data_IF_437699362065
#
_entry.id   IF_437699362065
#
_cell.length_a   1.000
_cell.length_b   1.000
_cell.length_c   1.000
_cell.angle_alpha   90.00
_cell.angle_beta   90.00
_cell.angle_gamma   90.00
#
_symmetry.space_group_name_H-M   'P 1'
#
loop_
_entity.id
_entity.type
_entity.pdbx_description
1 polymer ?
#
# COMPACT_ATOMS: atom_id res chain seq x y z
N UNK A 1 16.76 -26.96 14.71
CA UNK A 1 15.89 -26.25 13.55
C UNK A 1 14.74 -25.85 13.30
N UNK A 2 13.46 -25.07 13.78
CA UNK A 2 12.00 -25.58 13.81
C UNK A 2 12.04 -25.05 12.30
N UNK A 3 11.28 -25.90 11.88
CA UNK A 3 10.61 -25.65 10.14
C UNK A 3 10.04 -24.41 10.01
N UNK A 4 9.81 -24.08 9.03
CA UNK A 4 9.51 -22.78 8.58
C UNK A 4 7.60 -23.36 7.98
N UNK A 5 6.89 -23.20 8.85
CA UNK A 5 5.51 -23.53 8.74
C UNK A 5 5.14 -22.71 7.69
N UNK A 6 4.92 -23.09 6.88
CA UNK A 6 3.98 -22.49 5.32
C UNK A 6 2.55 -22.10 5.74
N UNK A 7 2.49 -20.75 6.48
CA UNK A 7 1.21 -21.19 7.08
C UNK A 7 0.10 -20.95 5.79
N UNK A 8 -0.43 -21.78 5.63
CA UNK A 8 -1.64 -21.84 4.42
C UNK A 8 -2.55 -20.49 4.35
N UNK A 9 -1.89 -19.49 2.99
CA UNK A 9 -3.13 -18.61 3.02
C UNK A 9 -4.15 -18.80 2.70
N UNK A 10 -5.13 -18.63 3.88
CA UNK A 10 -6.52 -19.05 3.13
C UNK A 10 -6.86 -17.84 2.37
N UNK A 11 -7.49 -18.30 1.35
CA UNK A 11 -7.89 -17.07 0.34
C UNK A 11 -8.92 -16.29 0.96
N UNK A 12 -8.48 -14.95 1.48
CA UNK A 12 -9.31 -14.33 1.79
C UNK A 12 -10.31 -13.62 0.89
N UNK A 13 -11.66 -13.84 0.73
CA UNK A 13 -12.51 -12.98 0.16
C UNK A 13 -12.85 -11.41 0.48
N UNK A 14 -11.73 -10.79 -0.77
CA UNK A 14 -12.02 -9.46 -0.21
C UNK A 14 -13.30 -8.66 -1.36
N UNK A 15 -14.24 -8.65 -0.05
CA UNK A 15 -15.29 -7.78 -1.17
C UNK A 15 -14.90 -6.26 -0.87
N UNK A 16 -15.29 -5.44 -1.75
CA UNK A 16 -15.58 -3.76 -2.20
C UNK A 16 -15.27 -3.28 -1.08
N UNK A 17 -16.12 -2.94 -0.05
CA UNK A 17 -16.46 -2.21 1.45
C UNK A 17 -15.05 -2.63 2.27
N UNK A 18 -14.30 -3.84 2.32
CA UNK A 18 -13.26 -4.18 2.60
C UNK A 18 -11.75 -3.81 2.32
N UNK A 19 -12.31 -3.31 1.07
CA UNK A 19 -10.75 -3.10 0.71
C UNK A 19 -11.00 -1.08 0.55
N UNK A 20 -12.42 -0.49 0.31
CA UNK A 20 -12.54 0.92 0.50
C UNK A 20 -11.97 1.03 2.29
N UNK A 21 -12.62 0.23 2.88
CA UNK A 21 -11.88 0.80 5.00
C UNK A 21 -10.80 0.20 4.55
N UNK A 22 -9.97 -0.63 4.04
CA UNK A 22 -8.86 -0.93 4.23
C UNK A 22 -7.87 0.36 3.16
N UNK A 23 -8.16 1.28 2.40
CA UNK A 23 -7.85 2.19 1.65
C UNK A 23 -7.85 3.84 2.84
N UNK A 24 -9.44 3.37 2.79
CA UNK A 24 -9.19 5.25 4.43
C UNK A 24 -8.66 4.74 5.37
N UNK A 25 -8.59 3.67 5.90
CA UNK A 25 -7.57 3.94 7.31
C UNK A 25 -5.89 4.09 6.70
N UNK A 26 -5.86 3.22 5.70
CA UNK A 26 -4.05 3.18 4.88
C UNK A 26 -4.36 5.25 4.63
N UNK A 27 -4.95 6.24 4.22
CA UNK A 27 -5.55 7.28 3.69
C UNK A 27 -5.14 8.26 5.07
N UNK A 28 -6.12 7.89 6.25
CA UNK A 28 -5.92 8.64 7.40
C UNK A 28 -4.36 8.24 8.20
N UNK A 29 -4.19 7.17 8.25
CA UNK A 29 -3.01 6.91 8.70
C UNK A 29 -1.53 6.55 7.94
N UNK A 30 -1.89 7.29 7.22
CA UNK A 30 -0.58 7.16 5.94
C UNK A 30 0.66 7.66 6.38
N UNK A 31 0.66 8.72 7.51
CA UNK A 31 1.58 9.46 8.00
C UNK A 31 2.60 8.96 9.09
N UNK A 32 1.24 8.26 9.83
CA UNK A 32 2.00 7.28 11.05
C UNK A 32 2.33 6.06 10.09
N UNK A 33 1.84 5.74 9.42
CA UNK A 33 2.45 4.26 8.49
C UNK A 33 3.98 5.01 8.26
N UNK A 34 4.44 6.00 7.88
CA UNK A 34 6.02 6.05 7.16
C UNK A 34 7.03 6.36 8.70
N UNK A 35 5.91 7.03 9.56
CA UNK A 35 6.95 7.35 10.42
C UNK A 35 7.14 5.84 12.02
N UNK A 36 6.57 5.08 11.22
CA UNK A 36 6.97 3.70 12.12
C UNK A 36 8.21 2.91 11.86
N UNK A 37 9.04 2.56 12.55
CA UNK A 37 10.49 1.88 11.92
C UNK A 37 9.51 0.49 11.59
N UNK A 38 10.43 -0.10 10.60
CA UNK A 38 10.33 -1.47 9.84
C UNK A 38 9.59 -2.50 10.30
N UNK A 39 9.90 -2.93 11.60
CA UNK A 39 9.71 -4.13 12.32
C UNK A 39 8.40 -3.76 13.20
N UNK A 40 8.45 -2.36 13.31
CA UNK A 40 6.85 -2.19 14.05
C UNK A 40 5.71 -1.79 13.05
N UNK A 41 6.13 -2.11 12.15
CA UNK A 41 4.98 -1.81 11.09
C UNK A 41 3.76 -3.34 11.08
N UNK A 42 4.19 -4.02 11.68
CA UNK A 42 3.35 -5.49 11.90
C UNK A 42 2.57 -5.06 12.52
N UNK A 43 2.27 -4.48 13.60
CA UNK A 43 1.28 -4.04 14.75
C UNK A 43 0.66 -3.23 13.72
N UNK A 44 0.88 -2.33 13.63
CA UNK A 44 0.13 -1.23 11.81
C UNK A 44 -0.74 -2.35 11.48
N UNK A 45 -0.05 -3.09 10.69
CA UNK A 45 -1.38 -4.37 9.68
C UNK A 45 -2.57 -5.30 10.96
N UNK A 46 -1.51 -5.75 11.93
CA UNK A 46 -2.81 -6.25 12.90
C UNK A 46 -3.62 -4.82 13.19
N UNK A 47 -3.71 -4.06 13.89
CA UNK A 47 -4.50 -3.18 13.63
C UNK A 47 -5.38 -2.48 13.11
N UNK A 48 -4.96 -2.89 11.67
CA UNK A 48 -5.76 -2.44 10.28
C UNK A 48 -6.86 -3.80 10.78
N UNK A 49 -6.12 -5.15 10.58
CA UNK A 49 -7.10 -6.19 10.51
C UNK A 49 -7.66 -6.48 11.73
N UNK A 50 -7.61 -5.84 12.86
CA UNK A 50 -8.97 -5.92 13.72
C UNK A 50 -9.87 -5.19 13.75
N UNK A 51 -9.87 -3.99 12.77
CA UNK A 51 -10.90 -2.71 12.29
C UNK A 51 -11.84 -3.53 11.42
N UNK A 52 -10.55 -4.28 10.26
CA UNK A 52 -11.70 -5.03 9.28
C UNK A 52 -12.56 -6.10 10.19
N UNK A 53 -11.83 -6.86 10.41
CA UNK A 53 -12.31 -8.17 11.40
C UNK A 53 -13.38 -7.53 11.88
N UNK A 54 -13.80 -6.41 12.90
CA UNK A 54 -14.89 -6.29 13.78
C UNK A 54 -15.98 -5.73 12.99
N UNK A 55 -15.47 -4.46 11.45
CA UNK A 55 -16.63 -4.82 11.03
C UNK A 55 -17.10 -5.22 10.01
N UNK A 56 -16.85 -6.06 9.11
CA UNK A 56 -16.85 -7.43 8.41
C UNK A 56 -16.94 -8.74 8.90
N UNK A 57 -16.89 -8.61 9.94
CA UNK A 57 -17.01 -9.98 11.26
C UNK A 57 -16.29 -10.91 9.82
N UNK A 58 -14.93 -11.05 9.70
CA UNK A 58 -13.94 -11.27 8.95
C UNK A 58 -12.79 -12.46 10.19
N UNK A 59 -12.30 -13.07 9.71
CA UNK A 59 -10.74 -13.46 10.37
C UNK A 59 -9.42 -12.94 9.71
N UNK A 60 -9.22 -11.61 8.69
CA UNK A 60 -8.22 -11.33 8.23
C UNK A 60 -7.17 -11.15 8.61
N UNK A 61 -5.67 -11.69 8.73
CA UNK A 61 -4.46 -10.91 9.39
C UNK A 61 -4.20 -9.55 9.23
N UNK A 62 -3.08 -9.39 10.23
CA UNK A 62 -2.41 -8.25 9.38
C UNK A 62 -1.32 -8.31 7.90
N UNK A 63 -0.79 -9.45 8.00
CA UNK A 63 -0.03 -10.26 6.69
C UNK A 63 -0.86 -10.03 5.90
N UNK A 64 -2.35 -10.41 5.83
CA UNK A 64 -3.01 -10.71 4.91
C UNK A 64 -3.45 -8.95 4.31
N UNK A 65 -3.48 -7.90 4.73
CA UNK A 65 -4.12 -6.80 4.81
C UNK A 65 -2.61 -6.07 4.26
N UNK A 66 -1.38 -6.36 4.44
CA UNK A 66 -0.21 -5.58 3.93
C UNK A 66 0.44 -6.31 2.42
N UNK A 67 -0.47 -7.86 2.68
CA UNK A 67 -0.71 -8.10 1.19
C UNK A 67 -1.15 -7.28 0.13
N UNK A 68 -2.72 -7.49 0.59
CA UNK A 68 -3.73 -6.89 -0.47
C UNK A 68 -3.26 -5.01 -0.84
N UNK A 69 -2.87 -4.54 0.23
CA UNK A 69 -2.47 -3.32 0.18
C UNK A 69 -1.60 -2.80 -0.88
N UNK A 70 -0.03 -4.19 -1.22
CA UNK A 70 0.82 -3.71 -2.20
C UNK A 70 0.17 -4.65 -3.36
N UNK A 71 -0.76 -5.58 -3.15
CA UNK A 71 -1.21 -5.65 -4.45
C UNK A 71 -2.33 -4.20 -5.23
N UNK A 72 -3.04 -3.49 -4.19
CA UNK A 72 -3.73 -2.23 -4.99
C UNK A 72 -2.89 -1.65 -5.09
N UNK A 73 -1.88 -0.89 -4.79
CA UNK A 73 -0.62 -0.40 -5.46
C UNK A 73 -0.14 -0.82 -6.49
N UNK A 74 -0.02 -2.35 -6.69
CA UNK A 74 0.07 -2.87 -8.17
C UNK A 74 -0.50 -2.80 -9.06
N UNK A 75 -1.35 -2.89 -8.87
CA UNK A 75 -2.99 -2.74 -9.66
C UNK A 75 -3.07 -1.23 -10.35
N UNK A 76 -3.26 -0.49 -9.36
CA UNK A 76 -3.03 1.15 -9.94
C UNK A 76 -1.72 1.45 -10.60
N UNK A 77 -0.45 0.86 -10.49
CA UNK A 77 0.58 1.33 -11.67
C UNK A 77 -0.03 0.43 -12.79
N UNK A 78 -0.41 -0.97 -12.71
CA UNK A 78 -0.76 -1.63 -13.99
C UNK A 78 -1.63 -0.93 -14.67
N UNK A 79 -2.60 -0.35 -14.09
CA UNK A 79 -3.86 0.41 -14.46
C UNK A 79 -3.27 1.97 -15.66
N UNK A 80 -2.28 2.19 -14.64
CA UNK A 80 -1.53 3.60 -15.43
C UNK A 80 -0.84 3.20 -16.49
N UNK A 81 0.03 2.13 -16.56
CA UNK A 81 0.85 1.61 -18.30
C UNK A 81 -0.44 1.09 -19.27
N UNK A 82 -1.56 0.50 -18.76
CA UNK A 82 -2.74 -0.07 -19.46
C UNK A 82 -3.24 1.58 -20.23
N UNK A 83 -3.58 2.35 -19.50
CA UNK A 83 -3.86 3.67 -19.93
C UNK A 83 -3.36 4.63 -20.77
N UNK A 84 -1.46 4.38 -20.47
CA UNK A 84 -0.90 5.09 -21.45
C UNK A 84 -0.30 4.87 -22.44
N UNK A 85 -1.41 3.39 -23.12
CA UNK A 85 -1.10 2.63 -24.68
C UNK A 85 -0.25 1.77 -24.14
N UNK A 86 0.54 1.23 -23.22
CA UNK A 86 1.23 0.30 -22.93
C UNK A 86 -0.20 -1.13 -22.89
N UNK A 87 -0.41 -1.67 -23.60
CA UNK A 87 -1.51 -2.26 -23.50
C UNK A 87 -1.32 -3.97 -23.44
N UNK A 88 -0.49 -4.40 -22.39
CA UNK A 88 -0.39 -6.41 -21.99
C UNK A 88 -1.68 -6.40 -21.52
N UNK A 89 -2.44 -6.99 -22.06
CA UNK A 89 -3.77 -8.56 -21.43
C UNK A 89 -3.96 -9.05 -20.00
N UNK A 90 -3.04 -8.98 -19.75
CA UNK A 90 -2.52 -8.56 -18.06
C UNK A 90 -2.52 -7.52 -17.04
N UNK A 91 -2.31 -6.17 -17.83
CA UNK A 91 -2.33 -4.85 -17.14
C UNK A 91 -3.57 -4.13 -16.60
N UNK A 92 -4.57 -4.01 -17.01
CA UNK A 92 -5.90 -4.21 -16.87
C UNK A 92 -6.63 -4.64 -15.85
N UNK A 93 -6.54 -3.98 -14.83
CA UNK A 93 -7.58 -4.85 -13.44
C UNK A 93 -8.78 -4.03 -13.16
N UNK A 94 -9.98 -4.52 -12.67
CA UNK A 94 -11.01 -4.02 -12.25
C UNK A 94 -10.57 -3.72 -10.83
N UNK A 95 -9.82 -3.48 -10.09
CA UNK A 95 -9.49 -2.96 -8.82
C UNK A 95 -8.29 -1.34 -9.00
N UNK A 96 -7.61 -1.84 -10.23
CA UNK A 96 -6.11 -0.40 -10.42
C UNK A 96 -7.80 0.58 -11.23
N UNK A 97 -8.70 0.42 -12.33
CA UNK A 97 -10.02 1.32 -12.47
C UNK A 97 -10.55 1.70 -11.38
N UNK A 98 -10.96 1.03 -10.52
CA UNK A 98 -11.81 1.26 -9.31
C UNK A 98 -10.93 2.80 -8.20
N UNK A 99 -9.68 2.22 -8.00
CA UNK A 99 -9.30 3.10 -7.05
C UNK A 99 -8.16 4.00 -7.84
N UNK A 100 -8.05 4.17 -9.29
CA UNK A 100 -7.14 5.26 -9.90
C UNK A 100 -7.23 6.59 -9.73
N UNK A 101 -8.23 6.95 -9.35
CA UNK A 101 -8.54 8.42 -9.01
C UNK A 101 -8.23 9.16 -7.53
N UNK A 102 -8.20 8.10 -6.81
CA UNK A 102 -7.73 8.32 -5.93
C UNK A 102 -6.15 7.52 -5.31
N UNK A 103 -5.52 6.96 -5.89
CA UNK A 103 -4.10 6.63 -6.03
C UNK A 103 -3.62 7.80 -6.87
N UNK A 104 -4.02 7.86 -7.66
CA UNK A 104 -3.59 9.08 -8.33
C UNK A 104 -3.15 10.51 -7.50
N UNK A 105 -4.06 10.90 -6.21
CA UNK A 105 -3.54 11.47 -5.66
C UNK A 105 -1.86 11.57 -4.94
N UNK A 106 -1.61 10.06 -5.07
CA UNK A 106 0.04 9.80 -4.02
C UNK A 106 -0.15 9.87 -2.94
N UNK A 107 -1.73 9.61 -2.19
CA UNK A 107 -1.69 9.67 -0.79
C UNK A 107 -0.89 8.81 -0.02
N UNK A 108 -0.56 7.55 -0.53
CA UNK A 108 0.11 6.64 0.16
C UNK A 108 1.62 6.46 0.44
N UNK A 109 2.13 7.56 -0.78
CA UNK A 109 3.39 7.93 -0.66
C UNK A 109 3.95 8.73 0.57
N UNK A 110 5.23 8.44 1.05
CA UNK A 110 6.13 9.24 1.93
C UNK A 110 5.69 10.66 2.09
N UNK A 111 5.14 11.56 3.10
CA UNK A 111 5.03 12.64 2.96
C UNK A 111 6.28 13.20 3.11
N UNK A 112 6.51 14.04 1.76
CA UNK A 112 7.77 14.66 2.04
C UNK A 112 8.27 15.95 3.53
N UNK A 113 9.02 15.11 4.16
CA UNK A 113 9.20 16.15 5.42
C UNK A 113 10.08 17.16 5.50
N UNK A 114 9.75 18.03 6.42
CA UNK A 114 10.85 19.25 6.61
C UNK A 114 12.61 19.00 6.32
N UNK A 115 12.81 17.72 6.92
CA UNK A 115 14.23 17.24 6.61
C UNK A 115 14.61 16.77 5.61
N UNK A 116 13.62 16.79 4.97
CA UNK A 116 13.64 15.75 3.73
C UNK A 116 14.11 16.90 2.21
N UNK A 117 12.90 18.29 2.64
CA UNK A 117 13.16 19.74 1.98
C UNK A 117 14.71 20.05 1.99
N UNK A 118 15.00 19.96 3.66
CA UNK A 118 16.48 20.47 3.93
C UNK A 118 17.33 19.71 3.55
N UNK A 119 17.47 18.58 3.58
CA UNK A 119 18.33 17.63 3.05
C UNK A 119 18.69 17.79 1.25
N UNK A 120 17.24 18.23 0.98
CA UNK A 120 17.10 18.43 -1.02
C UNK A 120 17.96 20.07 -0.78
N UNK A 121 17.74 20.64 -0.20
CA UNK A 121 17.94 22.12 -0.44
C UNK A 121 19.94 22.06 0.37
N UNK A 122 20.14 20.94 0.84
CA UNK A 122 21.87 20.73 1.28
C UNK A 122 22.43 19.40 0.54
N UNK A 123 21.50 18.84 -0.70
CA UNK A 123 22.49 18.05 -1.33
C UNK A 123 23.79 19.19 -1.72
N UNK A 124 24.76 18.87 -2.15
CA UNK A 124 26.00 19.47 -2.90
C UNK A 124 25.57 19.40 -4.55
N UNK A 125 25.46 20.46 -5.20
CA UNK A 125 24.93 20.07 -6.40
C UNK A 125 26.12 19.44 -6.98
N UNK A 126 26.93 18.02 -6.79
CA UNK A 126 27.56 17.48 -7.78
C UNK A 126 27.09 16.33 -8.46
N UNK A 127 26.66 17.49 -9.74
CA UNK A 127 26.18 16.66 -11.04
C UNK A 127 26.10 17.83 -12.61
N UNK A 128 27.36 18.51 -12.38
CA UNK A 128 27.70 19.26 -13.90
C UNK A 128 29.07 19.35 -13.92
N UNK A 129 29.48 18.14 -14.04
CA UNK A 129 31.13 18.18 -14.80
C UNK A 129 30.64 17.31 -16.14
N UNK A 130 30.25 18.13 -17.15
CA UNK A 130 31.07 18.31 -18.42
C UNK A 130 31.32 16.65 -18.87
#
# INVERSE_FOLDING_TARGET
MPRQTRRRSYNVHWNWAMMDELVDIRRDRNRAYHNINGRSRHDFWDSVANRINRIFRTRVSGQQCSQKWRNLVRDYHNYVLYRNGNPGRRLWTRTGARYYREFRTRFWERPVTRDDRRARRNLPTYRRRR
#
